data_IF_252028053205
#
_entry.id   IF_252028053205
#
_cell.length_a   1.000
_cell.length_b   1.000
_cell.length_c   1.000
_cell.angle_alpha   90.00
_cell.angle_beta   90.00
_cell.angle_gamma   90.00
#
_symmetry.space_group_name_H-M   'P 1'
#
loop_
_entity.id
_entity.type
_entity.pdbx_description
1 polymer ?
#
# COMPACT_ATOMS: atom_id res chain seq x y z
N UNK A 1 11.23 -18.48 -26.06
CA UNK A 1 11.08 -18.40 -24.41
C UNK A 1 9.79 -17.69 -24.35
N UNK A 2 9.08 -18.85 -23.65
CA UNK A 2 7.67 -18.32 -22.86
C UNK A 2 8.37 -17.92 -21.81
N UNK A 3 7.44 -16.29 -21.41
CA UNK A 3 8.07 -15.49 -20.39
C UNK A 3 7.22 -16.44 -19.06
N UNK A 4 8.16 -16.88 -18.23
CA UNK A 4 7.64 -17.88 -16.75
C UNK A 4 6.28 -16.90 -16.15
N UNK A 5 4.91 -17.15 -16.32
CA UNK A 5 4.15 -16.61 -15.60
C UNK A 5 4.56 -16.57 -13.97
N UNK A 6 4.34 -15.17 -13.24
CA UNK A 6 4.80 -15.22 -11.91
C UNK A 6 3.51 -16.00 -11.35
N UNK A 7 3.62 -17.25 -10.66
CA UNK A 7 2.63 -17.82 -9.95
C UNK A 7 1.52 -16.72 -9.28
N UNK A 8 0.26 -17.32 -9.86
CA UNK A 8 -0.61 -16.75 -9.62
C UNK A 8 -0.98 -16.49 -8.39
N UNK A 9 -0.37 -17.02 -7.49
CA UNK A 9 -0.01 -16.68 -5.91
C UNK A 9 0.69 -15.23 -5.69
N UNK A 10 1.14 -14.69 -6.06
CA UNK A 10 0.96 -13.38 -6.57
C UNK A 10 0.21 -12.54 -6.80
N UNK A 11 -0.97 -12.68 -7.31
CA UNK A 11 -2.36 -12.49 -7.18
C UNK A 11 -2.30 -11.41 -5.41
N UNK A 12 -1.80 -10.36 -5.60
CA UNK A 12 -2.14 -8.96 -5.11
C UNK A 12 -3.43 -9.44 -4.27
N UNK A 13 -2.75 -8.84 -3.05
CA UNK A 13 -4.30 -9.30 -2.14
C UNK A 13 -4.81 -7.67 -2.27
N UNK A 14 -4.85 -7.06 -3.71
CA UNK A 14 -5.73 -5.32 -3.08
C UNK A 14 -6.86 -6.22 -2.24
N UNK A 15 -6.52 -5.29 -0.78
CA UNK A 15 -7.64 -5.66 0.27
C UNK A 15 -8.74 -4.55 0.32
N UNK A 16 -9.94 -4.97 -0.73
CA UNK A 16 -10.68 -4.44 -0.20
C UNK A 16 -11.13 -3.14 -0.03
N UNK A 17 -11.47 -1.86 -1.04
CA UNK A 17 -12.30 -0.79 -0.88
C UNK A 17 -12.82 -0.72 0.97
N UNK A 18 -11.98 -0.06 1.80
CA UNK A 18 -12.30 0.33 3.06
C UNK A 18 -13.77 1.08 2.56
N UNK A 19 -14.87 0.56 3.47
CA UNK A 19 -16.04 0.96 3.45
C UNK A 19 -16.55 2.44 3.48
N UNK A 20 -15.23 3.26 4.17
CA UNK A 20 -15.10 5.07 3.68
C UNK A 20 -15.17 5.15 2.60
N UNK A 21 -14.64 4.51 1.66
CA UNK A 21 -14.33 4.73 -0.23
C UNK A 21 -15.45 4.00 -0.12
N UNK A 22 -16.14 3.22 -0.07
CA UNK A 22 -17.58 2.63 -0.80
C UNK A 22 -18.56 3.71 -0.05
N UNK A 23 -18.46 4.15 0.77
CA UNK A 23 -19.74 5.43 1.09
C UNK A 23 -19.92 6.48 0.32
N UNK A 24 -18.07 6.87 0.55
CA UNK A 24 -18.17 8.20 -0.22
C UNK A 24 -18.26 8.05 -1.78
N UNK A 25 -18.03 7.13 -2.74
CA UNK A 25 -18.03 6.61 -3.97
C UNK A 25 -19.32 6.40 -4.44
N UNK A 26 -19.99 5.77 -3.59
CA UNK A 26 -21.65 5.35 -3.36
C UNK A 26 -22.19 6.70 -3.31
N UNK A 27 -21.98 8.07 -2.55
CA UNK A 27 -22.49 9.47 -2.54
C UNK A 27 -22.01 10.33 -3.76
N UNK A 28 -21.27 9.76 -4.55
CA UNK A 28 -20.97 10.15 -5.41
C UNK A 28 -19.82 11.50 -5.16
N UNK A 29 -19.18 11.86 -4.10
CA UNK A 29 -18.45 12.96 -3.39
C UNK A 29 -17.13 12.69 -4.41
N UNK A 30 -16.52 13.74 -4.97
CA UNK A 30 -14.96 13.91 -5.50
C UNK A 30 -14.10 13.48 -4.18
N UNK A 31 -13.59 12.13 -4.36
CA UNK A 31 -12.90 11.97 -3.08
C UNK A 31 -11.46 11.89 -3.39
N UNK A 32 -10.30 12.69 -2.75
CA UNK A 32 -9.11 12.99 -2.96
C UNK A 32 -8.41 11.71 -1.89
N UNK A 33 -7.84 10.97 -2.24
CA UNK A 33 -7.01 10.01 -2.23
C UNK A 33 -5.34 10.73 -1.64
N UNK A 34 -5.32 10.54 -0.28
CA UNK A 34 -3.85 10.69 0.65
C UNK A 34 -2.72 9.19 1.01
N UNK A 35 -2.34 8.76 -0.33
CA UNK A 35 -1.00 7.80 -0.27
C UNK A 35 -0.02 7.40 0.36
N UNK A 36 0.25 7.16 2.11
CA UNK A 36 0.60 7.61 3.23
C UNK A 36 2.03 5.91 3.08
N UNK A 37 2.94 6.00 2.28
CA UNK A 37 4.41 5.04 2.43
C UNK A 37 4.85 4.95 3.52
N UNK A 38 4.15 3.56 4.16
CA UNK A 38 5.05 3.67 6.17
C UNK A 38 5.68 1.82 5.70
N UNK A 39 6.21 1.78 4.41
CA UNK A 39 7.10 0.62 4.03
C UNK A 39 8.18 0.92 4.90
N UNK A 40 8.64 0.15 5.77
CA UNK A 40 10.36 -0.18 6.50
C UNK A 40 9.79 0.31 7.86
N UNK A 41 8.82 0.66 8.53
CA UNK A 41 8.24 1.22 9.40
C UNK A 41 7.70 -0.15 10.00
N UNK A 42 7.85 -0.61 11.57
CA UNK A 42 6.88 -1.54 12.47
C UNK A 42 5.90 -0.97 12.78
N UNK A 43 5.00 -2.10 13.40
CA UNK A 43 3.44 -1.85 13.88
C UNK A 43 4.10 -0.43 14.89
N UNK A 44 4.96 -0.90 16.05
CA UNK A 44 5.19 -0.04 17.19
C UNK A 44 5.65 1.40 16.39
N UNK A 45 6.47 1.95 15.28
CA UNK A 45 6.01 3.20 14.97
C UNK A 45 5.44 3.39 14.00
N UNK A 46 4.73 3.12 13.72
CA UNK A 46 3.03 3.03 12.74
C UNK A 46 2.24 3.37 13.51
N UNK A 47 1.86 2.63 14.83
CA UNK A 47 0.97 3.14 15.61
C UNK A 47 0.58 4.21 15.90
N UNK A 48 1.44 5.47 16.46
CA UNK A 48 1.17 6.54 17.09
C UNK A 48 0.98 7.34 15.95
N UNK A 49 1.49 6.99 14.52
CA UNK A 49 1.03 7.86 13.62
C UNK A 49 -0.54 7.86 12.71
N UNK A 50 -0.79 7.28 13.49
CA UNK A 50 -2.48 6.34 12.98
C UNK A 50 -3.34 7.61 13.38
N UNK A 51 -3.68 8.30 14.13
CA UNK A 51 -3.62 9.64 14.69
C UNK A 51 -4.18 10.88 13.53
N UNK A 52 -2.31 10.93 13.89
CA UNK A 52 -1.62 12.47 13.20
C UNK A 52 -1.76 11.98 11.47
N UNK A 53 -2.54 11.01 11.00
CA UNK A 53 -2.46 10.85 9.36
C UNK A 53 -3.87 10.81 9.04
N UNK A 54 -4.39 10.51 10.32
CA UNK A 54 -6.26 10.63 10.23
C UNK A 54 -6.38 12.34 10.29
N UNK A 55 -5.68 13.00 11.70
CA UNK A 55 -6.20 14.14 11.59
C UNK A 55 -5.90 15.22 10.16
N UNK A 56 -4.74 14.76 9.65
CA UNK A 56 -3.98 15.78 8.60
C UNK A 56 -4.85 15.14 7.13
N UNK A 57 -5.26 14.06 7.09
CA UNK A 57 -6.08 13.78 5.88
C UNK A 57 -7.68 14.42 6.22
N UNK A 58 -8.40 14.35 7.15
CA UNK A 58 -9.45 15.53 7.79
C UNK A 58 -9.37 17.02 7.34
N UNK A 59 -8.35 17.01 7.38
CA UNK A 59 -7.94 18.56 7.26
C UNK A 59 -7.66 18.72 6.12
N UNK A 60 -7.24 18.71 5.26
CA UNK A 60 -7.18 18.46 3.66
C UNK A 60 -8.40 17.81 2.89
N UNK A 61 -9.37 17.48 3.51
CA UNK A 61 -10.44 16.33 2.72
C UNK A 61 -10.13 15.26 1.92
N UNK A 62 -9.16 14.19 2.66
CA UNK A 62 -8.54 13.39 2.11
C UNK A 62 -8.87 12.32 2.50
N UNK A 63 -9.31 10.85 1.83
CA UNK A 63 -8.87 9.79 2.69
C UNK A 63 -7.55 9.13 2.53
N UNK A 64 -6.92 9.22 4.14
CA UNK A 64 -5.30 8.05 4.12
C UNK A 64 -5.69 6.60 3.25
N UNK A 65 -4.94 6.47 2.47
CA UNK A 65 -4.16 5.00 2.42
C UNK A 65 -3.38 4.60 3.03
N UNK A 66 -2.98 3.81 4.01
CA UNK A 66 -1.53 3.27 4.29
C UNK A 66 -1.00 2.21 3.71
N UNK A 67 0.20 2.57 2.77
CA UNK A 67 0.66 1.65 2.05
C UNK A 67 2.00 1.05 3.17
N UNK A 68 1.99 -0.37 3.41
CA UNK A 68 3.16 -0.87 4.35
C UNK A 68 3.55 -2.43 4.11
N UNK A 69 4.73 -2.65 4.64
CA UNK A 69 5.57 -3.83 4.62
C UNK A 69 4.18 -4.82 4.83
N UNK A 70 4.12 -6.41 4.26
CA UNK A 70 3.20 -7.30 4.19
C UNK A 70 3.13 -7.96 5.50
N UNK A 71 4.19 -8.15 6.34
CA UNK A 71 4.15 -8.41 7.91
C UNK A 71 3.67 -7.56 8.96
N UNK A 72 3.04 -6.82 8.29
CA UNK A 72 2.00 -5.33 9.34
C UNK A 72 1.06 -4.92 9.14
N UNK A 73 0.27 -6.05 7.61
CA UNK A 73 -0.90 -6.02 7.28
C UNK A 73 -1.88 -6.52 8.49
N UNK A 74 -1.78 -7.50 9.64
CA UNK A 74 -2.52 -7.58 10.56
C UNK A 74 -2.78 -6.67 11.61
N UNK A 75 -2.38 -5.67 11.75
CA UNK A 75 -2.17 -4.70 12.38
C UNK A 75 -2.56 -3.35 11.86
N UNK A 76 -2.51 -3.12 10.65
CA UNK A 76 -3.08 -2.17 10.07
C UNK A 76 -4.13 -2.18 9.84
N UNK A 77 -4.70 -3.56 9.56
CA UNK A 77 -6.59 -3.88 9.19
C UNK A 77 -7.20 -3.39 10.71
N UNK A 78 -6.37 -3.32 11.74
CA UNK A 78 -7.09 -3.24 13.12
C UNK A 78 -7.67 -1.37 13.32
N UNK A 79 -7.06 -0.79 12.38
CA UNK A 79 -7.44 0.50 12.54
C UNK A 79 -8.28 1.00 11.66
N UNK A 80 -9.27 -0.01 10.78
CA UNK A 80 -10.35 0.16 9.97
C UNK A 80 -10.14 1.36 8.67
N UNK A 81 -8.90 1.56 8.41
CA UNK A 81 -8.53 2.51 7.21
C UNK A 81 -8.22 1.77 6.05
N UNK A 82 -8.32 2.33 5.05
CA UNK A 82 -7.80 1.99 3.80
C UNK A 82 -6.26 1.35 3.82
N UNK A 83 -5.87 0.40 3.41
CA UNK A 83 -4.22 0.15 3.18
C UNK A 83 -3.92 -0.88 1.80
N UNK A 84 -2.94 -0.77 1.54
CA UNK A 84 -2.27 -1.67 0.58
C UNK A 84 -0.95 -2.01 1.00
N UNK A 85 -0.17 -3.05 0.02
CA UNK A 85 1.29 -3.85 0.40
C UNK A 85 2.59 -3.41 -0.48
N UNK A 86 3.62 -2.96 0.17
CA UNK A 86 4.54 -3.55 -0.78
C UNK A 86 4.87 -4.82 -0.34
N UNK A 87 6.27 -4.99 -1.09
CA UNK A 87 6.65 -6.23 -0.69
C UNK A 87 8.09 -6.00 0.37
N UNK A 88 8.29 -6.82 1.06
CA UNK A 88 9.57 -5.99 2.10
C UNK A 88 10.88 -6.07 1.82
N UNK A 89 11.29 -5.10 1.47
CA UNK A 89 12.45 -4.85 0.90
C UNK A 89 13.17 -5.35 1.41
N UNK A 90 13.42 -5.14 3.55
CA UNK A 90 14.10 -5.67 3.84
C UNK A 90 14.58 -6.89 4.08
N UNK A 91 13.48 -7.54 3.92
CA UNK A 91 13.17 -9.17 4.40
C UNK A 91 13.36 -9.92 3.10
N UNK A 92 13.69 -8.98 2.09
CA UNK A 92 14.10 -9.60 0.32
C UNK A 92 15.42 -9.61 0.11
N UNK A 93 16.40 -8.57 1.27
CA UNK A 93 18.12 -7.61 0.75
C UNK A 93 18.61 -9.01 0.91
N UNK A 94 18.63 -10.11 1.05
CA UNK A 94 19.34 -11.25 1.12
C UNK A 94 19.01 -12.76 -0.24
N UNK A 95 18.10 -12.62 -0.60
CA UNK A 95 17.58 -13.78 -1.83
C UNK A 95 18.38 -13.53 -2.55
N UNK A 96 19.14 -14.64 -3.46
CA UNK A 96 20.65 -14.88 -4.13
C UNK A 96 20.03 -14.19 -5.26
N UNK A 97 20.80 -13.11 -6.21
CA UNK A 97 21.18 -13.18 -7.55
C UNK A 97 21.12 -14.28 -8.40
N UNK A 98 20.55 -15.41 -7.81
CA UNK A 98 20.44 -16.61 -8.74
C UNK A 98 19.04 -16.56 -9.04
N UNK A 99 18.10 -16.61 -7.91
CA UNK A 99 17.04 -16.69 -9.09
C UNK A 99 16.54 -16.33 -10.20
N UNK A 100 15.29 -16.63 -11.67
CA UNK A 100 15.13 -15.99 -12.05
C UNK A 100 14.16 -14.69 -12.28
N UNK A 101 14.22 -13.60 -12.73
CA UNK A 101 13.02 -12.44 -12.27
C UNK A 101 13.62 -11.51 -11.58
N UNK A 102 15.02 -11.15 -11.87
CA UNK A 102 16.04 -10.96 -11.00
C UNK A 102 16.15 -9.40 -11.07
N UNK A 103 15.38 -8.16 -10.58
CA UNK A 103 14.86 -7.13 -10.23
C UNK A 103 14.03 -6.54 -9.63
N UNK A 104 14.66 -7.11 -8.24
CA UNK A 104 14.01 -6.82 -7.46
C UNK A 104 13.59 -4.98 -7.10
N UNK A 105 14.43 -4.06 -7.40
CA UNK A 105 14.58 -2.72 -7.85
C UNK A 105 13.09 -2.07 -8.79
N UNK A 106 13.06 -3.18 -9.69
CA UNK A 106 12.25 -2.55 -10.60
C UNK A 106 10.73 -3.43 -10.46
N UNK A 107 10.85 -4.52 -10.35
CA UNK A 107 9.67 -5.25 -9.33
C UNK A 107 8.57 -4.36 -8.29
N UNK A 108 9.72 -3.89 -7.40
CA UNK A 108 9.11 -2.37 -6.37
C UNK A 108 8.45 -1.29 -7.33
N UNK A 109 9.71 -1.12 -7.98
CA UNK A 109 8.82 0.21 -8.91
C UNK A 109 7.60 0.18 -9.47
N UNK A 110 7.78 -1.21 -10.34
CA UNK A 110 6.11 -1.79 -10.80
C UNK A 110 5.09 -1.85 -10.11
N UNK A 111 5.66 -1.98 -8.96
CA UNK A 111 4.60 -2.48 -7.47
C UNK A 111 3.99 -0.96 -7.11
N UNK A 112 4.92 -0.08 -6.99
CA UNK A 112 4.80 1.73 -6.70
C UNK A 112 3.69 2.34 -7.74
N UNK A 113 4.03 1.66 -9.31
CA UNK A 113 3.40 2.47 -10.70
C UNK A 113 1.97 1.71 -10.41
N UNK A 114 1.75 0.55 -10.00
CA UNK A 114 0.44 -0.02 -9.76
C UNK A 114 -0.18 0.39 -8.58
N UNK A 115 0.35 0.79 -7.33
CA UNK A 115 -0.59 1.19 -6.54
C UNK A 115 -0.85 2.95 -7.03
N UNK A 116 -0.13 3.71 -7.60
CA UNK A 116 -0.42 5.30 -7.76
C UNK A 116 -1.54 5.06 -9.39
N UNK A 117 -1.63 4.01 -9.97
CA UNK A 117 -2.47 3.83 -11.33
C UNK A 117 -3.90 3.41 -10.37
N UNK A 118 -3.64 2.53 -9.25
CA UNK A 118 -4.79 2.05 -8.67
C UNK A 118 -5.87 3.26 -8.05
N UNK A 119 -4.71 3.66 -7.16
CA UNK A 119 -5.12 4.95 -5.80
C UNK A 119 -5.64 6.16 -6.92
N UNK A 120 -4.66 6.75 -7.66
CA UNK A 120 -4.67 7.98 -8.30
C UNK A 120 -4.68 8.65 -7.44
N UNK A 121 -3.15 9.25 -6.31
CA UNK A 121 -3.31 9.85 -5.31
C UNK A 121 -3.60 11.33 -5.79
N UNK A 122 -4.09 11.86 -5.02
CA UNK A 122 -4.02 13.57 -4.65
C UNK A 122 -2.37 13.94 -4.22
N UNK A 123 -2.36 12.90 -3.42
CA UNK A 123 -1.39 13.33 -2.74
C UNK A 123 -0.29 12.27 -1.70
N UNK A 124 0.68 12.41 -2.09
CA UNK A 124 1.80 10.59 -1.52
C UNK A 124 2.92 11.70 -0.20
N UNK A 125 2.65 11.01 0.84
CA UNK A 125 3.39 10.95 1.91
C UNK A 125 4.38 9.95 2.20
N UNK A 126 6.05 10.38 2.39
CA UNK A 126 6.58 8.95 2.45
C UNK A 126 7.12 9.37 3.99
#
# INVERSE_FOLDING_TARGET
MTPLALPEDLAWPFNTDAEVLGDRLARGVPTAVMLVDLTGLDWPAIEPLVQLITSTAAEKDMVPVLVVARAEIVAVRRTGLPYDTLPDVAANAGLPDTMPGRDWPAYVARCRELLAAKWQPAAIVH
#
